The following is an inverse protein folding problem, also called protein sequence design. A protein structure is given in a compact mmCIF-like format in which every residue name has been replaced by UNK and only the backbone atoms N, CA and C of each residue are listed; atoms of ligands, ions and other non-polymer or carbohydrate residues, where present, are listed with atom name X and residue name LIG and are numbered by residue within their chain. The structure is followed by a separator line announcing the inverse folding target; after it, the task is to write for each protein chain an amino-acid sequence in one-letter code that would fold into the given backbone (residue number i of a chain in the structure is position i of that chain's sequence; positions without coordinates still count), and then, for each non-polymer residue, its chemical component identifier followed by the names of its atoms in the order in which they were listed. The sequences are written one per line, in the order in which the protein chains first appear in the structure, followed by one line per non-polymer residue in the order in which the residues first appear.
data_IF_956687989646
#
_entry.id   IF_956687989646
#
_cell.length_a   1.000
_cell.length_b   1.000
_cell.length_c   1.000
_cell.angle_alpha   90.00
_cell.angle_beta   90.00
_cell.angle_gamma   90.00
#
_symmetry.space_group_name_H-M   'P 1'
#
loop_
_entity.id
_entity.type
_entity.pdbx_description
1 polymer ?
#
# COMPACT_ATOMS: atom_id res chain seq x y z
N UNK A 1 1.78 21.20 2.27
CA UNK A 1 0.55 20.17 1.76
C UNK A 1 0.60 18.85 2.08
N UNK A 2 0.29 18.34 2.76
CA UNK A 2 0.18 16.80 3.77
C UNK A 2 0.63 15.77 2.79
N UNK A 3 0.94 16.19 1.74
CA UNK A 3 1.23 14.86 0.90
C UNK A 3 2.63 15.23 -0.17
N UNK A 4 3.82 16.15 0.06
CA UNK A 4 4.88 16.28 -0.25
C UNK A 4 5.88 15.76 -0.26
N UNK A 5 6.09 14.42 0.72
CA UNK A 5 6.89 13.68 1.25
C UNK A 5 6.80 12.47 -0.57
N UNK A 6 5.65 12.28 -0.47
CA UNK A 6 5.30 11.28 -1.63
C UNK A 6 6.16 11.38 -3.03
N UNK A 7 6.70 13.09 -3.21
CA UNK A 7 6.91 13.50 -4.59
C UNK A 7 8.67 12.36 -4.39
N UNK A 8 9.22 12.01 -3.65
CA UNK A 8 10.16 11.16 -3.39
C UNK A 8 10.39 10.15 -4.32
N UNK A 9 8.57 9.55 -4.77
CA UNK A 9 8.38 8.43 -5.23
C UNK A 9 8.23 8.68 -6.73
N UNK A 10 8.42 10.04 -7.45
CA UNK A 10 8.35 10.52 -8.57
C UNK A 10 7.11 10.22 -9.54
N UNK A 11 7.40 10.75 -10.42
CA UNK A 11 5.87 11.39 -11.66
C UNK A 11 5.25 9.75 -11.68
N UNK A 12 6.40 8.35 -12.23
CA UNK A 12 5.44 7.76 -12.40
C UNK A 12 4.37 6.84 -10.76
N UNK A 13 4.59 7.00 -10.12
CA UNK A 13 3.70 6.76 -8.34
C UNK A 13 2.62 8.08 -8.98
N UNK A 14 2.76 9.32 -8.93
CA UNK A 14 2.12 10.32 -8.89
C UNK A 14 0.83 9.90 -9.66
N UNK A 15 1.25 9.76 -10.79
CA UNK A 15 0.29 10.12 -11.92
C UNK A 15 -0.86 8.89 -11.47
N UNK A 16 -0.74 7.73 -10.42
CA UNK A 16 -1.40 6.77 -10.32
C UNK A 16 -2.28 7.29 -8.80
N UNK A 17 -1.30 7.91 -8.12
CA UNK A 17 -1.84 8.54 -7.00
C UNK A 17 -3.20 9.40 -7.40
N UNK A 18 -4.54 9.13 -6.63
CA UNK A 18 -6.01 9.37 -5.88
C UNK A 18 -6.07 10.32 -5.04
N UNK A 19 -6.94 11.00 -4.83
CA UNK A 19 -7.30 11.38 -3.44
C UNK A 19 -8.83 11.64 -3.75
N UNK A 20 -9.94 10.99 -2.65
CA UNK A 20 -11.22 11.19 -3.05
C UNK A 20 -11.48 11.48 -1.38
N UNK A 21 -12.87 12.41 -1.75
CA UNK A 21 -13.54 13.18 -0.16
C UNK A 21 -14.55 12.47 -0.57
N UNK A 22 -15.38 12.51 0.69
CA UNK A 22 -16.93 12.16 0.79
C UNK A 22 -17.85 13.03 2.66
N UNK A 23 -18.45 13.80 2.89
CA UNK A 23 -18.76 14.36 3.39
C UNK A 23 -19.62 13.55 4.34
N UNK A 24 -19.23 12.18 4.59
CA UNK A 24 -19.62 11.46 5.79
C UNK A 24 -18.99 11.54 7.25
N UNK A 25 -19.62 11.30 8.18
CA UNK A 25 -18.96 11.50 9.71
C UNK A 25 -17.72 10.68 10.10
N UNK A 26 -18.00 9.68 9.56
CA UNK A 26 -16.98 8.36 9.62
C UNK A 26 -15.76 8.67 9.56
N UNK A 27 -15.03 9.90 7.79
CA UNK A 27 -14.26 10.20 7.33
C UNK A 27 -13.66 11.74 8.35
N UNK A 28 -14.41 11.81 9.54
CA UNK A 28 -13.65 12.94 9.97
C UNK A 28 -12.88 12.49 11.05
N UNK A 29 -12.94 11.41 11.08
CA UNK A 29 -11.66 10.54 12.37
C UNK A 29 -10.87 9.47 11.87
N UNK A 30 -11.44 9.28 10.24
CA UNK A 30 -10.07 8.32 10.03
C UNK A 30 -9.93 8.51 8.62
N UNK A 31 -9.02 8.08 8.06
CA UNK A 31 -8.48 8.51 6.36
C UNK A 31 -8.26 7.15 5.95
N UNK A 32 -8.41 6.28 4.62
CA UNK A 32 -8.61 5.19 4.20
C UNK A 32 -7.64 5.08 3.06
N UNK A 33 -6.55 4.64 2.94
CA UNK A 33 -5.50 4.63 2.28
C UNK A 33 -5.74 2.98 1.40
N UNK A 34 -6.31 3.09 0.18
CA UNK A 34 -6.61 2.05 -0.55
C UNK A 34 -5.50 1.92 -1.04
N UNK A 35 -4.79 0.51 -1.89
CA UNK A 35 -3.40 0.27 -2.29
C UNK A 35 -3.60 -0.62 -3.69
N UNK A 36 -3.22 -0.66 -4.39
CA UNK A 36 -3.50 -1.80 -5.79
C UNK A 36 -2.91 -3.19 -4.68
N UNK A 37 -4.22 -4.10 -5.59
CA UNK A 37 -3.09 -5.49 -5.34
C UNK A 37 -2.27 -5.78 -5.47
N UNK A 38 -1.80 -6.85 -4.57
CA UNK A 38 -0.13 -7.31 -4.79
C UNK A 38 -0.52 -8.24 -6.06
N UNK A 39 0.74 -8.24 -6.63
CA UNK A 39 0.76 -8.79 -7.76
C UNK A 39 1.34 -10.43 -7.75
N UNK A 40 0.44 -11.36 -8.17
CA UNK A 40 1.16 -12.69 -8.29
C UNK A 40 2.03 -13.32 -9.52
N UNK A 41 2.24 -12.35 -10.53
CA UNK A 41 2.94 -12.75 -11.36
C UNK A 41 4.02 -12.09 -11.98
N UNK A 42 5.23 -12.21 -12.25
CA UNK A 42 6.56 -11.21 -12.92
C UNK A 42 5.56 -9.97 -14.23
N UNK A 43 5.19 -10.26 -14.70
CA UNK A 43 4.63 -9.92 -15.43
C UNK A 43 3.89 -8.43 -15.31
N UNK A 44 2.91 -8.83 -14.35
CA UNK A 44 2.41 -7.48 -13.86
C UNK A 44 2.99 -7.17 -13.04
N UNK A 45 3.95 -7.26 -12.06
CA UNK A 45 4.92 -6.31 -11.73
C UNK A 45 5.86 -5.98 -12.24
N UNK A 46 6.21 -5.95 -13.41
CA UNK A 46 7.20 -5.56 -14.30
C UNK A 46 6.18 -4.17 -15.48
N UNK A 47 5.14 -4.30 -14.99
CA UNK A 47 3.93 -3.35 -15.90
C UNK A 47 4.05 -2.31 -14.83
N UNK A 48 4.57 -2.27 -13.70
CA UNK A 48 4.32 -1.67 -12.86
C UNK A 48 5.60 -0.21 -12.29
N UNK A 49 5.89 0.61 -13.22
CA UNK A 49 6.88 1.69 -13.12
C UNK A 49 7.39 2.40 -11.83
N UNK A 50 7.25 1.70 -10.77
CA UNK A 50 7.13 2.07 -9.35
C UNK A 50 7.54 1.20 -8.22
N UNK A 51 8.71 1.22 -7.30
CA UNK A 51 8.71 0.83 -6.38
C UNK A 51 7.56 0.74 -5.15
N UNK A 52 6.87 -0.46 -5.68
CA UNK A 52 5.73 -0.52 -4.65
C UNK A 52 5.90 -1.14 -3.38
N UNK A 53 7.01 -1.90 -3.18
CA UNK A 53 7.29 -2.20 -2.14
C UNK A 53 7.84 -1.20 -0.96
N UNK A 54 8.77 0.20 -1.34
CA UNK A 54 9.00 1.00 -1.15
C UNK A 54 8.10 2.15 -0.62
N UNK A 55 6.95 2.26 -1.55
CA UNK A 55 5.79 2.95 -1.15
C UNK A 55 4.93 2.21 0.11
N UNK A 56 4.42 0.95 0.22
CA UNK A 56 3.72 0.61 1.44
C UNK A 56 4.82 0.72 2.85
N UNK A 57 6.36 1.07 2.44
CA UNK A 57 6.67 0.74 3.37
C UNK A 57 6.65 2.23 4.32
N UNK A 58 6.78 3.34 3.56
CA UNK A 58 6.56 4.62 3.65
C UNK A 58 5.12 4.83 4.48
N UNK A 59 4.09 4.37 3.69
CA UNK A 59 2.80 4.42 4.06
C UNK A 59 2.90 3.40 5.23
N UNK A 60 3.26 2.28 5.93
CA UNK A 60 3.23 1.27 7.01
C UNK A 60 3.81 2.34 8.40
N UNK A 61 4.89 3.06 7.62
CA UNK A 61 5.51 4.48 9.04
C UNK A 61 4.76 5.20 9.48
N UNK A 62 3.48 5.67 8.53
CA UNK A 62 3.01 6.54 9.22
C UNK A 62 1.47 6.55 9.61
N UNK A 63 0.90 5.52 9.65
CA UNK A 63 -0.03 4.91 9.75
C UNK A 63 -0.60 4.11 11.24
N UNK A 64 -1.86 3.94 11.23
CA UNK A 64 -2.04 3.83 12.71
C UNK A 64 -2.56 1.93 12.64
N UNK A 65 -2.66 1.74 11.26
CA UNK A 65 -3.28 -0.01 11.50
C UNK A 65 -3.01 -0.13 9.94
N UNK A 66 -2.46 -1.26 9.58
CA UNK A 66 -2.33 -2.17 8.46
C UNK A 66 -3.25 -3.20 8.16
N UNK A 67 -4.19 -3.16 7.44
CA UNK A 67 -5.16 -4.65 7.11
C UNK A 67 -4.96 -5.03 5.82
N UNK A 68 -4.40 -6.75 5.91
CA UNK A 68 -4.61 -7.47 5.30
C UNK A 68 -5.31 -8.59 5.09
N UNK A 69 -5.55 -8.16 3.50
CA UNK A 69 -6.48 -9.12 3.10
C UNK A 69 -6.11 -10.41 2.38
N UNK A 70 -6.67 -11.70 2.50
CA UNK A 70 -6.39 -12.28 1.88
C UNK A 70 -7.41 -13.88 1.29
N UNK A 71 -7.22 -14.18 0.02
CA UNK A 71 -8.16 -14.63 -0.67
C UNK A 71 -7.90 -16.32 -0.58
N UNK A 72 -8.53 -16.98 0.13
CA UNK A 72 -7.98 -18.43 0.58
C UNK A 72 -8.24 -19.05 -0.36
N UNK A 73 -9.06 -18.75 -1.69
CA UNK A 73 -9.04 -19.40 -2.87
C UNK A 73 -7.95 -19.87 -3.77
N UNK A 74 -6.56 -18.50 -3.29
CA UNK A 74 -5.54 -18.46 -4.25
C UNK A 74 -3.95 -18.09 -2.96
N UNK A 75 -4.44 -19.00 -2.35
CA UNK A 75 -3.22 -19.42 -1.62
C UNK A 75 -1.80 -19.56 -1.84
N UNK A 76 -1.37 -18.92 -3.42
CA UNK A 76 -0.22 -18.46 -4.20
C UNK A 76 0.41 -17.23 -3.20
N UNK A 77 1.31 -17.86 -2.57
CA UNK A 77 2.32 -16.61 -1.59
C UNK A 77 3.52 -15.82 -2.61
N UNK A 78 2.59 -14.98 -3.54
CA UNK A 78 3.96 -14.64 -4.63
C UNK A 78 5.07 -13.94 -3.72
N UNK A 79 6.25 -13.84 -4.73
CA UNK A 79 7.29 -12.85 -4.54
C UNK A 79 7.00 -11.74 -3.94
N UNK A 80 6.33 -10.98 -4.56
CA UNK A 80 6.01 -9.62 -4.49
C UNK A 80 5.25 -9.15 -3.10
N UNK A 81 4.96 -10.22 -2.54
CA UNK A 81 3.74 -10.50 -1.22
C UNK A 81 4.84 -10.53 -0.58
N UNK A 82 6.26 -11.64 -0.54
CA UNK A 82 6.58 -11.69 0.57
C UNK A 82 7.77 -10.77 0.99
N UNK A 83 8.12 -9.59 -0.61
CA UNK A 83 8.33 -8.39 -0.41
C UNK A 83 8.29 -7.83 0.23
N UNK A 84 6.92 -7.32 0.43
CA UNK A 84 5.86 -6.53 0.98
C UNK A 84 5.86 -7.01 2.31
N UNK A 85 5.88 -7.95 2.66
CA UNK A 85 6.11 -8.40 4.05
C UNK A 85 7.48 -8.19 4.58
N UNK A 86 8.35 -8.15 3.91
CA UNK A 86 9.43 -7.92 4.50
C UNK A 86 9.78 -5.95 4.65
N UNK A 87 9.23 -5.71 3.93
CA UNK A 87 9.35 -4.25 4.24
C UNK A 87 8.16 -3.48 5.34
N UNK A 88 7.55 -4.72 5.60
CA UNK A 88 6.35 -4.24 6.77
C UNK A 88 6.73 -4.53 8.34
N UNK A 89 8.33 -5.31 8.17
CA UNK A 89 8.92 -5.34 9.47
C UNK A 89 9.18 -4.13 10.04
N UNK A 90 9.25 -4.13 11.35
CA UNK A 90 9.17 -3.13 12.52
C UNK A 90 7.58 -2.30 12.53
N UNK A 91 6.70 -2.99 11.84
CA UNK A 91 5.40 -2.04 12.02
C UNK A 91 4.78 -3.63 12.20
N UNK A 92 5.00 -4.52 12.85
CA UNK A 92 4.24 -5.95 12.80
C UNK A 92 2.72 -5.76 13.80
N UNK A 93 2.97 -4.85 15.31
CA UNK A 93 2.06 -4.40 15.93
C UNK A 93 0.65 -3.87 15.08
N UNK A 94 0.96 -3.08 13.84
CA UNK A 94 0.11 -2.28 12.95
C UNK A 94 -1.03 -3.68 12.14
N UNK A 95 -0.27 -4.50 12.07
CA UNK A 95 -1.29 -5.45 10.96
C UNK A 95 -1.87 -5.81 11.77
N UNK A 96 -3.45 -6.45 11.27
CA UNK A 96 -4.15 -6.87 11.15
C UNK A 96 -4.62 -7.64 9.93
N UNK A 97 -4.80 -9.70 10.03
CA UNK A 97 -5.64 -9.89 9.42
C UNK A 97 -6.97 -10.25 9.47
#
# INVERSE_FOLDING_TARGET
MPFQSLNQFGSSFLTHLRGASLPVNMLKHVYLIDTPGILSGQKQTISREYDFASVVRFMADKVDMIIMLFDTSKLDISDEYKLVLQHLKGNEEKVRF
#
